data_IF_355166342529
#
_entry.id   IF_355166342529
#
_cell.length_a   1.000
_cell.length_b   1.000
_cell.length_c   1.000
_cell.angle_alpha   90.00
_cell.angle_beta   90.00
_cell.angle_gamma   90.00
#
_symmetry.space_group_name_H-M   'P 1'
#
loop_
_entity.id
_entity.type
_entity.pdbx_description
1 polymer ?
#
# COMPACT_ATOMS: atom_id res chain seq x y z
N UNK A 1 -47.03 16.68 13.25
CA UNK A 1 -45.78 15.52 12.46
C UNK A 1 -46.47 14.75 11.63
N UNK A 2 -46.66 16.07 10.14
CA UNK A 2 -47.69 15.65 9.20
C UNK A 2 -47.75 16.62 7.69
N UNK A 3 -46.66 17.43 8.55
CA UNK A 3 -46.57 19.02 7.29
C UNK A 3 -44.59 18.70 6.84
N UNK A 4 -43.88 17.65 7.08
CA UNK A 4 -42.72 17.27 7.02
C UNK A 4 -42.44 16.61 5.68
N UNK A 5 -43.81 15.65 5.27
CA UNK A 5 -43.50 14.72 4.04
C UNK A 5 -43.96 15.66 2.77
N UNK A 6 -44.11 16.83 2.23
CA UNK A 6 -44.47 17.14 1.10
C UNK A 6 -43.38 18.24 0.12
N UNK A 7 -42.34 17.97 1.08
CA UNK A 7 -41.64 18.86 0.07
C UNK A 7 -40.57 18.33 -0.63
N UNK A 8 -40.02 16.76 -0.39
CA UNK A 8 -39.11 15.51 -0.96
C UNK A 8 -40.28 15.39 -2.66
N UNK A 9 -41.74 15.56 -2.85
CA UNK A 9 -42.00 14.72 -4.06
C UNK A 9 -42.01 15.30 -5.37
N UNK A 10 -41.52 16.61 -4.95
CA UNK A 10 -41.58 17.34 -6.38
C UNK A 10 -40.44 17.60 -7.07
N UNK A 11 -39.40 17.09 -6.46
CA UNK A 11 -37.92 17.33 -7.44
C UNK A 11 -37.47 16.00 -7.83
N UNK A 12 -38.32 15.22 -8.16
CA UNK A 12 -37.68 13.75 -8.47
C UNK A 12 -37.81 13.59 -10.04
N UNK A 13 -39.23 14.29 -10.79
CA UNK A 13 -40.18 13.94 -12.27
C UNK A 13 -39.89 15.33 -12.68
N UNK A 14 -38.37 16.02 -12.83
CA UNK A 14 -37.63 17.34 -13.98
C UNK A 14 -36.55 16.73 -14.35
N UNK A 15 -36.17 15.35 -13.77
CA UNK A 15 -34.67 15.55 -14.30
C UNK A 15 -34.85 14.45 -15.29
N UNK A 16 -35.66 13.77 -15.77
CA UNK A 16 -35.74 13.13 -16.66
C UNK A 16 -36.09 13.25 -18.45
N UNK A 17 -36.46 14.29 -18.61
CA UNK A 17 -37.12 14.39 -19.80
C UNK A 17 -35.80 15.79 -20.88
N UNK A 18 -34.68 15.44 -20.41
CA UNK A 18 -33.96 16.50 -21.57
C UNK A 18 -32.72 15.56 -22.23
N UNK A 19 -33.05 14.52 -22.06
CA UNK A 19 -31.51 13.47 -22.95
C UNK A 19 -32.51 12.52 -24.12
N UNK A 20 -33.39 13.09 -25.23
CA UNK A 20 -33.87 12.32 -26.27
C UNK A 20 -33.91 13.51 -27.49
N UNK A 21 -33.40 14.13 -27.82
CA UNK A 21 -33.12 14.72 -29.55
C UNK A 21 -31.69 15.25 -29.78
N UNK A 22 -31.42 14.42 -30.56
CA UNK A 22 -29.82 14.88 -31.21
C UNK A 22 -29.21 13.49 -31.92
N UNK A 23 -29.90 13.17 -32.63
CA UNK A 23 -29.27 11.89 -33.67
C UNK A 23 -30.17 12.14 -34.91
N UNK A 24 -29.59 12.58 -36.09
CA UNK A 24 -29.77 12.56 -37.51
C UNK A 24 -29.10 13.73 -38.06
N UNK A 25 -28.42 13.21 -39.39
CA UNK A 25 -27.92 13.42 -40.55
C UNK A 25 -26.20 13.92 -40.36
N UNK A 26 -25.32 13.08 -40.99
CA UNK A 26 -25.56 13.63 -42.33
C UNK A 26 -24.56 12.21 -43.01
N UNK A 27 -25.03 11.47 -43.59
CA UNK A 27 -24.69 10.45 -45.05
C UNK A 27 -24.12 11.49 -46.13
N UNK A 28 -22.92 11.24 -46.78
CA UNK A 28 -22.55 12.00 -48.61
C UNK A 28 -21.39 12.83 -48.54
N UNK A 29 -20.56 12.14 -49.11
CA UNK A 29 -20.13 11.89 -50.39
C UNK A 29 -19.00 10.98 -50.80
N UNK A 30 -19.07 10.28 -51.84
CA UNK A 30 -17.64 9.63 -52.92
C UNK A 30 -17.17 10.52 -53.54
N UNK A 31 -15.95 10.35 -53.64
CA UNK A 31 -15.81 11.10 -54.87
C UNK A 31 -14.21 10.71 -55.23
N UNK A 32 -14.12 9.79 -56.23
CA UNK A 32 -13.00 9.66 -57.25
C UNK A 32 -12.45 10.26 -58.18
N UNK A 33 -10.88 9.83 -57.96
CA UNK A 33 -10.23 10.27 -59.31
C UNK A 33 -8.87 10.51 -58.97
N UNK A 34 -8.20 8.98 -59.67
CA UNK A 34 -7.01 8.89 -60.88
C UNK A 34 -6.96 9.41 -62.10
N UNK A 35 -6.11 9.45 -63.11
CA UNK A 35 -4.78 9.52 -63.42
C UNK A 35 -3.94 10.38 -64.04
N UNK A 36 -2.49 10.63 -63.90
CA UNK A 36 -1.70 10.55 -65.45
C UNK A 36 -0.44 10.34 -64.61
N UNK A 37 0.15 9.74 -65.06
CA UNK A 37 1.92 9.58 -65.88
C UNK A 37 2.07 10.96 -66.50
N UNK A 38 3.85 11.50 -66.30
CA UNK A 38 4.86 11.19 -67.50
C UNK A 38 6.25 10.57 -67.11
N UNK A 39 6.98 10.42 -67.44
CA UNK A 39 8.23 9.58 -67.39
C UNK A 39 9.16 10.49 -67.73
N UNK A 40 10.15 10.32 -67.49
CA UNK A 40 12.09 10.75 -68.24
C UNK A 40 12.83 9.82 -67.46
N UNK A 41 13.89 9.31 -67.98
CA UNK A 41 14.64 8.72 -67.75
C UNK A 41 16.14 9.26 -68.16
N UNK A 42 16.94 9.67 -68.00
CA UNK A 42 18.63 8.94 -68.71
C UNK A 42 19.40 8.45 -68.17
N UNK A 43 20.00 7.48 -67.81
CA UNK A 43 21.30 6.72 -68.55
C UNK A 43 22.25 6.64 -67.58
N UNK A 44 22.76 5.70 -67.32
CA UNK A 44 23.31 4.86 -66.78
C UNK A 44 25.38 6.00 -66.68
N UNK A 45 26.30 5.67 -65.58
CA UNK A 45 27.84 5.25 -65.55
C UNK A 45 28.21 4.04 -64.44
N UNK A 46 28.76 3.07 -64.48
CA UNK A 46 29.00 1.72 -64.67
C UNK A 46 29.93 2.41 -63.43
N UNK A 47 30.17 2.13 -62.02
CA UNK A 47 31.13 1.88 -61.07
C UNK A 47 30.61 0.51 -60.40
N UNK A 48 31.51 -0.04 -60.70
CA UNK A 48 31.82 -1.37 -59.59
C UNK A 48 32.54 -1.59 -58.11
N UNK A 49 31.67 -1.43 -57.29
CA UNK A 49 32.67 -1.85 -55.83
C UNK A 49 32.36 -3.08 -55.55
N UNK A 50 33.26 -3.75 -54.62
CA UNK A 50 33.15 -5.22 -54.12
C UNK A 50 31.84 -5.06 -53.62
N UNK A 51 30.86 -6.22 -53.10
CA UNK A 51 30.11 -6.68 -52.68
C UNK A 51 30.38 -7.25 -50.81
N UNK A 52 30.33 -6.20 -49.84
CA UNK A 52 30.40 -6.35 -48.46
C UNK A 52 29.19 -7.27 -48.33
N UNK A 53 29.47 -8.54 -47.79
CA UNK A 53 28.65 -9.51 -47.25
C UNK A 53 27.81 -8.96 -45.54
N UNK A 54 26.64 -8.41 -46.05
CA UNK A 54 26.02 -8.21 -44.90
C UNK A 54 25.69 -9.58 -44.16
N UNK A 55 26.01 -9.87 -42.98
CA UNK A 55 25.83 -10.64 -42.06
C UNK A 55 24.23 -10.66 -41.60
N UNK A 56 22.91 -11.59 -41.86
CA UNK A 56 21.89 -11.50 -41.00
C UNK A 56 22.23 -11.09 -39.85
N UNK A 57 21.50 -9.97 -39.68
CA UNK A 57 21.06 -9.20 -38.30
C UNK A 57 20.30 -10.74 -37.49
N UNK A 58 20.53 -10.81 -36.30
CA UNK A 58 19.62 -11.82 -36.03
C UNK A 58 18.57 -11.17 -35.21
N UNK A 59 17.18 -11.24 -35.65
CA UNK A 59 15.97 -11.06 -35.27
C UNK A 59 15.95 -10.61 -33.67
N UNK A 60 15.99 -8.85 -33.29
CA UNK A 60 15.95 -8.89 -31.83
C UNK A 60 14.31 -9.44 -31.24
N UNK A 61 14.49 -9.89 -30.38
CA UNK A 61 13.64 -11.04 -29.29
C UNK A 61 12.58 -10.24 -29.49
N UNK A 62 11.17 -10.72 -30.29
CA UNK A 62 9.84 -9.71 -29.63
C UNK A 62 9.65 -9.39 -28.19
N UNK A 63 9.35 -8.08 -28.12
CA UNK A 63 8.92 -7.71 -26.75
C UNK A 63 7.69 -8.69 -25.97
N UNK A 64 8.43 -8.92 -24.85
CA UNK A 64 7.81 -9.71 -24.08
C UNK A 64 6.68 -9.07 -23.83
N UNK A 65 4.98 -9.84 -23.36
CA UNK A 65 4.11 -9.49 -23.20
C UNK A 65 4.11 -9.20 -21.71
N UNK A 66 3.81 -8.17 -21.15
CA UNK A 66 3.63 -7.92 -20.07
C UNK A 66 2.73 -8.44 -19.13
N UNK A 67 3.12 -8.94 -18.17
CA UNK A 67 1.74 -9.61 -16.90
C UNK A 67 1.21 -8.75 -16.32
N UNK A 68 -0.48 -8.20 -16.85
CA UNK A 68 -0.93 -7.32 -15.30
C UNK A 68 -1.26 -7.86 -14.61
N UNK A 69 -0.67 -7.14 -13.10
CA UNK A 69 -0.88 -7.57 -12.55
C UNK A 69 -1.55 -6.69 -11.30
N UNK A 70 -1.82 -6.21 -10.16
CA UNK A 70 -2.11 -5.68 -9.08
C UNK A 70 -2.04 -6.13 -7.92
N UNK A 71 -1.10 -4.74 -7.36
CA UNK A 71 -1.22 -4.90 -5.43
C UNK A 71 -1.87 -3.47 -5.14
N UNK A 72 -2.71 -4.06 -4.35
CA UNK A 72 -3.33 -4.03 -3.48
C UNK A 72 -2.50 -3.07 -2.30
N UNK A 73 -2.86 -2.07 -2.27
CA UNK A 73 -2.44 -1.26 -0.86
C UNK A 73 -3.04 -1.38 0.62
N UNK A 74 -2.38 -1.07 1.60
CA UNK A 74 -3.11 -1.31 3.15
C UNK A 74 -3.55 0.14 3.28
N UNK A 75 -3.36 1.38 2.67
CA UNK A 75 -3.71 2.36 3.20
C UNK A 75 -3.66 3.15 1.86
N UNK A 76 -3.99 4.58 1.83
CA UNK A 76 -3.90 5.58 1.08
C UNK A 76 -2.44 5.70 0.10
N UNK A 77 -2.59 6.35 -0.86
CA UNK A 77 -0.81 6.68 -1.33
C UNK A 77 -0.30 7.15 -0.25
N UNK A 78 0.91 6.92 0.20
CA UNK A 78 1.67 7.91 1.33
C UNK A 78 3.20 7.39 1.22
N UNK A 79 4.18 7.89 1.81
CA UNK A 79 5.37 7.71 1.93
C UNK A 79 5.78 6.24 2.31
N UNK A 80 4.67 5.30 3.26
CA UNK A 80 5.18 4.27 3.70
C UNK A 80 4.43 2.96 2.54
N UNK A 81 4.65 3.31 1.65
CA UNK A 81 4.53 2.42 0.03
C UNK A 81 5.68 3.24 -0.67
N UNK A 82 6.70 3.99 -0.57
CA UNK A 82 7.17 4.73 -1.24
C UNK A 82 8.23 4.10 -2.21
N UNK A 83 8.81 2.14 -1.69
CA UNK A 83 9.34 1.30 -2.27
C UNK A 83 8.56 1.02 -3.40
N UNK A 84 7.23 0.66 -3.19
CA UNK A 84 6.15 0.39 -4.25
C UNK A 84 6.52 1.05 -5.69
N UNK A 85 5.88 2.99 -5.17
CA UNK A 85 5.95 4.12 -6.51
C UNK A 85 7.30 4.21 -6.82
N UNK A 86 8.20 3.77 -6.42
CA UNK A 86 10.08 3.64 -6.45
C UNK A 86 10.32 2.68 -7.97
N UNK A 87 9.77 1.21 -7.48
CA UNK A 87 9.55 0.53 -7.97
C UNK A 87 8.79 0.63 -9.52
N UNK A 88 7.28 1.16 -9.38
CA UNK A 88 6.91 1.80 -10.55
C UNK A 88 7.42 3.09 -11.48
N UNK A 89 7.73 3.95 -10.69
CA UNK A 89 8.24 4.96 -11.48
C UNK A 89 9.85 5.13 -12.31
N UNK A 90 10.34 4.05 -11.73
CA UNK A 90 12.00 3.94 -12.07
C UNK A 90 11.92 2.24 -13.10
N UNK A 91 10.46 1.99 -13.57
CA UNK A 91 9.95 0.81 -14.10
C UNK A 91 10.55 -0.54 -13.67
N UNK A 92 10.95 -0.63 -12.33
CA UNK A 92 11.34 -1.87 -11.85
C UNK A 92 10.78 -3.31 -12.71
N UNK A 93 8.77 -2.59 -12.26
CA UNK A 93 8.11 -3.76 -12.55
C UNK A 93 8.07 -3.92 -13.62
N UNK A 94 8.27 -3.15 -14.78
CA UNK A 94 8.15 -3.79 -16.34
C UNK A 94 9.54 -4.34 -16.64
N UNK A 95 10.20 -4.04 -15.72
CA UNK A 95 11.59 -5.28 -16.17
C UNK A 95 11.55 -6.53 -15.62
N UNK A 96 10.67 -6.27 -14.52
CA UNK A 96 10.52 -8.00 -14.18
C UNK A 96 9.02 -8.41 -14.34
N UNK A 97 9.11 -7.99 -15.81
CA UNK A 97 7.96 -8.79 -16.76
C UNK A 97 6.59 -7.87 -16.42
N UNK A 98 6.66 -7.16 -15.64
CA UNK A 98 4.64 -6.70 -15.45
C UNK A 98 4.13 -5.14 -15.78
N UNK A 99 2.88 -5.27 -16.27
CA UNK A 99 2.20 -4.10 -15.93
C UNK A 99 1.71 -3.51 -15.00
N UNK A 100 2.35 -3.65 -13.95
CA UNK A 100 2.19 -3.15 -12.13
C UNK A 100 0.97 -2.46 -12.17
N UNK A 101 -0.31 -2.73 -11.49
CA UNK A 101 -1.11 -1.04 -10.70
C UNK A 101 -0.89 -1.31 -9.48
N UNK A 102 -0.78 -0.12 -8.49
CA UNK A 102 -0.81 0.07 -7.17
C UNK A 102 -2.50 0.68 -6.75
N UNK A 103 -3.00 -0.39 -6.09
CA UNK A 103 -4.69 0.16 -6.06
C UNK A 103 -4.31 0.91 -4.81
N UNK A 104 -5.07 1.54 -4.37
CA UNK A 104 -4.74 2.13 -2.66
C UNK A 104 -5.84 1.84 -1.91
N UNK A 105 -5.38 1.11 -0.82
CA UNK A 105 -6.43 1.39 0.51
C UNK A 105 -7.09 1.70 1.30
N UNK A 106 -7.40 1.63 2.39
CA UNK A 106 -8.31 2.73 3.18
C UNK A 106 -8.81 2.34 4.17
N UNK A 107 -9.12 2.51 5.22
CA UNK A 107 -9.83 2.11 6.40
C UNK A 107 -11.16 1.37 6.54
N UNK A 108 -11.81 1.35 4.73
CA UNK A 108 -13.03 0.38 4.59
C UNK A 108 -12.76 -0.85 3.45
N UNK A 109 -11.13 -0.96 3.08
CA UNK A 109 -10.70 -1.87 2.23
C UNK A 109 -10.10 -2.90 2.69
N UNK A 110 -10.59 -4.16 2.43
CA UNK A 110 -9.62 -5.54 3.09
C UNK A 110 -8.70 -5.98 1.80
N UNK A 111 -7.57 -5.13 2.04
CA UNK A 111 -6.82 -6.56 1.14
C UNK A 111 -6.50 -7.42 1.30
N UNK A 112 -6.77 -8.70 2.40
CA UNK A 112 -6.55 -10.00 2.48
C UNK A 112 -7.90 -10.39 1.51
N UNK A 113 -9.10 -9.35 1.34
CA UNK A 113 -10.13 -10.24 1.12
C UNK A 113 -9.96 -9.76 -0.81
N UNK A 114 -9.51 -8.61 -1.03
CA UNK A 114 -9.42 -8.39 -2.41
C UNK A 114 -8.23 -9.50 -3.15
N UNK A 115 -7.19 -9.96 -2.39
CA UNK A 115 -6.07 -10.99 -3.09
C UNK A 115 -7.00 -12.11 -3.20
N UNK A 116 -7.85 -12.49 -2.09
CA UNK A 116 -8.30 -13.96 -1.77
C UNK A 116 -9.58 -14.07 -3.39
N UNK A 117 -9.75 -12.76 -3.36
CA UNK A 117 -10.63 -13.28 -4.81
C UNK A 117 -9.97 -12.74 -5.94
N UNK A 118 -9.33 -13.02 -6.15
CA UNK A 118 -8.45 -12.85 -7.20
C UNK A 118 -8.14 -11.29 -8.11
N UNK A 119 -9.04 -10.43 -7.44
CA UNK A 119 -9.01 -9.21 -7.99
C UNK A 119 -7.42 -8.14 -8.02
N UNK A 120 -6.64 -8.67 -7.16
CA UNK A 120 -5.32 -8.42 -6.80
C UNK A 120 -4.80 -9.66 -6.64
N UNK A 121 -3.05 -9.94 -7.40
CA UNK A 121 -2.31 -10.35 -7.43
C UNK A 121 -1.25 -10.40 -6.03
N UNK A 122 -1.39 -9.28 -5.62
CA UNK A 122 0.01 -9.07 -4.63
C UNK A 122 -1.12 -7.81 -3.22
N UNK A 123 -0.76 -8.21 -2.54
CA UNK A 123 -1.59 -7.03 -1.37
C UNK A 123 -0.43 -6.89 -0.31
N UNK A 124 -0.64 -5.27 0.77
CA UNK A 124 -0.48 -5.45 1.50
C UNK A 124 -0.96 -5.07 3.09
N UNK A 125 -0.33 -5.57 3.90
CA UNK A 125 -1.08 -6.06 4.89
C UNK A 125 -0.37 -5.74 6.35
N UNK A 126 -0.40 -5.16 7.80
CA UNK A 126 0.09 -6.16 8.90
C UNK A 126 0.42 -7.50 9.41
N UNK A 127 1.72 -7.88 9.80
CA UNK A 127 1.76 -9.39 10.31
C UNK A 127 0.55 -10.07 11.45
N UNK A 128 -0.14 -9.30 11.70
CA UNK A 128 -1.31 -9.60 12.98
C UNK A 128 -2.87 -10.01 11.66
N UNK A 129 -3.12 -8.50 10.61
CA UNK A 129 -3.76 -9.31 9.41
C UNK A 129 -3.66 -10.42 8.94
N UNK A 130 -2.64 -10.60 8.58
CA UNK A 130 -2.19 -11.74 7.82
C UNK A 130 -2.32 -13.46 9.01
N UNK A 131 -2.20 -13.31 10.35
CA UNK A 131 -2.41 -14.47 10.75
C UNK A 131 -3.73 -14.41 11.28
N UNK A 132 -4.70 -13.62 11.23
CA UNK A 132 -6.23 -13.54 11.66
C UNK A 132 -6.54 -13.79 10.40
N UNK A 133 -6.55 -13.24 9.31
CA UNK A 133 -6.90 -13.47 7.82
C UNK A 133 -6.55 -15.29 7.64
N UNK A 134 -5.66 -15.71 7.54
CA UNK A 134 -5.72 -17.09 7.56
C UNK A 134 -6.06 -18.20 8.69
N UNK A 135 -6.32 -17.69 9.93
CA UNK A 135 -7.29 -18.21 11.10
C UNK A 135 -8.72 -18.24 10.67
N UNK A 136 -9.40 -17.56 9.66
CA UNK A 136 -10.82 -17.08 8.75
C UNK A 136 -10.46 -18.03 7.49
N UNK A 137 -9.58 -18.84 7.42
CA UNK A 137 -9.45 -19.91 6.40
C UNK A 137 -9.01 -19.19 4.69
N UNK A 138 -8.42 -17.94 4.88
CA UNK A 138 -8.41 -17.53 4.03
C UNK A 138 -6.37 -17.61 3.75
N UNK A 139 -6.49 -18.56 1.92
CA UNK A 139 -5.14 -19.44 2.08
C UNK A 139 -3.77 -18.02 1.43
N UNK A 140 -3.72 -17.06 2.50
CA UNK A 140 -2.53 -16.31 1.83
C UNK A 140 -1.47 -16.57 2.70
N UNK A 141 -0.01 -16.04 2.44
CA UNK A 141 1.48 -16.31 2.91
C UNK A 141 2.02 -14.89 2.50
N UNK A 142 2.65 -14.69 3.32
CA UNK A 142 3.41 -13.36 3.77
C UNK A 142 4.85 -13.60 3.17
N UNK A 143 5.47 -12.87 1.83
CA UNK A 143 6.35 -13.04 1.45
C UNK A 143 7.43 -12.45 1.13
N UNK A 144 7.94 -10.80 1.75
CA UNK A 144 8.14 -10.40 2.33
C UNK A 144 7.46 -9.31 2.81
N UNK A 145 8.91 -8.21 3.50
CA UNK A 145 7.83 -6.84 4.31
C UNK A 145 8.24 -5.62 4.39
N UNK A 146 7.93 -4.18 4.25
CA UNK A 146 8.70 -2.86 4.24
C UNK A 146 8.92 -2.64 5.73
N UNK A 147 8.59 -3.02 6.49
CA UNK A 147 8.96 -2.08 7.46
C UNK A 147 9.16 -3.27 9.09
N UNK A 148 10.27 -3.47 9.63
CA UNK A 148 10.60 -4.35 10.86
C UNK A 148 10.17 -4.09 11.78
N UNK A 149 9.35 -3.41 11.91
CA UNK A 149 8.28 -2.71 13.37
C UNK A 149 7.27 -1.85 12.92
N UNK A 150 6.20 -1.82 13.44
CA UNK A 150 5.24 -0.98 13.27
C UNK A 150 5.39 0.21 13.87
N UNK A 151 4.98 1.48 12.71
CA UNK A 151 5.02 2.53 13.34
C UNK A 151 3.84 2.79 14.02
N UNK A 152 2.80 2.14 14.85
CA UNK A 152 1.74 2.41 15.20
C UNK A 152 1.79 2.88 17.07
N UNK A 153 1.47 4.28 16.86
CA UNK A 153 1.54 4.69 18.19
C UNK A 153 0.50 5.61 18.87
N UNK A 154 0.50 5.80 19.95
CA UNK A 154 -0.98 6.20 20.29
C UNK A 154 -0.60 7.97 21.26
N UNK A 155 -0.93 8.74 20.85
CA UNK A 155 -0.55 10.56 21.41
C UNK A 155 -1.86 10.76 22.13
N UNK A 156 -1.04 11.37 22.96
CA UNK A 156 -1.66 12.19 23.86
C UNK A 156 -1.18 13.65 24.33
N UNK A 157 -2.13 14.59 24.36
CA UNK A 157 -1.50 16.10 25.05
C UNK A 157 0.02 16.11 25.73
N UNK A 158 1.03 16.50 25.83
CA UNK A 158 1.66 16.40 26.66
C UNK A 158 1.87 17.28 28.15
N UNK A 159 0.92 18.03 27.67
CA UNK A 159 0.46 18.88 28.83
C UNK A 159 -0.34 17.79 30.24
N UNK A 160 -1.06 16.66 29.52
CA UNK A 160 -1.23 15.89 30.77
C UNK A 160 -0.24 14.89 31.05
N UNK A 161 0.44 15.24 32.51
CA UNK A 161 1.42 15.10 32.87
C UNK A 161 1.26 13.30 33.75
N UNK A 162 -0.26 13.08 33.64
CA UNK A 162 -0.54 11.80 34.24
C UNK A 162 -0.02 10.48 33.24
N UNK A 163 -0.13 10.99 31.96
CA UNK A 163 0.20 9.58 31.30
C UNK A 163 1.65 9.56 30.29
N UNK A 164 2.52 8.40 31.52
CA UNK A 164 3.95 7.88 31.31
C UNK A 164 3.75 6.78 30.95
N UNK A 165 2.62 5.81 30.54
CA UNK A 165 2.56 4.94 29.96
C UNK A 165 1.47 4.06 29.20
N UNK A 166 1.39 2.48 28.86
CA UNK A 166 0.17 2.00 28.27
C UNK A 166 -0.93 2.04 29.34
N UNK A 167 -0.42 1.81 31.02
CA UNK A 167 -1.08 1.37 31.57
C UNK A 167 -2.06 2.65 32.49
N UNK A 168 -1.05 3.98 32.02
CA UNK A 168 -2.30 5.21 32.41
C UNK A 168 -3.60 5.43 31.80
N UNK A 169 -3.47 5.02 30.54
CA UNK A 169 -4.77 5.28 29.61
C UNK A 169 -6.26 4.61 30.07
N UNK A 170 -6.45 4.01 31.40
CA UNK A 170 -7.73 4.26 32.54
C UNK A 170 -8.13 5.34 32.70
N UNK A 171 -9.56 5.69 32.42
CA UNK A 171 -10.29 6.44 32.35
C UNK A 171 -9.93 7.81 31.20
N UNK A 172 -9.40 7.65 30.41
CA UNK A 172 -8.68 8.34 29.08
C UNK A 172 -10.01 7.98 28.01
N UNK A 173 -10.66 9.22 27.34
CA UNK A 173 -10.93 8.63 25.84
C UNK A 173 -10.15 8.26 25.24
N UNK A 174 -10.01 7.02 24.22
CA UNK A 174 -8.96 6.91 23.34
C UNK A 174 -9.89 6.57 21.98
N UNK A 175 -9.53 7.19 21.31
CA UNK A 175 -9.71 7.19 19.87
C UNK A 175 -8.61 6.42 19.00
N UNK A 176 -9.57 4.90 18.88
CA UNK A 176 -8.94 3.80 18.16
C UNK A 176 -9.96 2.97 16.76
N UNK A 177 -9.57 1.66 16.40
CA UNK A 177 -9.69 1.08 15.95
C UNK A 177 -9.87 -0.09 17.25
N UNK A 178 -11.36 0.04 17.49
CA UNK A 178 -11.85 -0.92 18.50
C UNK A 178 -11.45 -2.33 18.42
N UNK A 179 -11.12 -3.03 17.13
CA UNK A 179 -10.84 -4.02 16.35
C UNK A 179 -9.88 -4.44 16.42
N UNK A 180 -8.60 -3.27 16.33
CA UNK A 180 -7.09 -3.59 16.19
C UNK A 180 -6.48 -4.38 16.76
N UNK A 181 -6.37 -5.50 16.69
CA UNK A 181 -5.13 -6.33 17.04
C UNK A 181 -4.18 -5.52 18.17
N UNK A 182 -4.06 -4.85 17.39
CA UNK A 182 -2.73 -4.17 18.78
C UNK A 182 -3.50 -2.86 20.04
N UNK A 183 -4.78 -2.83 20.02
CA UNK A 183 -5.20 -2.27 21.08
C UNK A 183 -5.56 -3.57 21.94
N UNK A 184 -6.37 -4.70 20.94
CA UNK A 184 -6.82 -5.92 22.05
C UNK A 184 -5.71 -6.23 23.19
N UNK A 185 -4.32 -6.37 22.14
CA UNK A 185 -3.15 -6.63 22.83
C UNK A 185 -3.00 -5.78 24.22
N UNK A 186 -3.07 -3.63 23.79
CA UNK A 186 -2.94 -3.17 24.89
C UNK A 186 -3.45 -3.76 26.06
N UNK A 187 -4.75 -3.42 25.61
CA UNK A 187 -5.96 -3.40 26.87
C UNK A 187 -5.34 -4.67 27.34
N UNK A 188 -5.21 -6.00 27.18
CA UNK A 188 -5.25 -6.93 27.88
C UNK A 188 -4.17 -7.15 28.55
N UNK A 189 -2.96 -6.86 28.16
CA UNK A 189 -1.32 -6.53 28.62
C UNK A 189 -1.57 -5.47 29.66
N UNK A 190 -2.15 -4.21 30.23
CA UNK A 190 -2.31 -3.15 30.31
C UNK A 190 -3.46 -3.02 31.28
N UNK A 191 -4.67 -4.19 30.91
CA UNK A 191 -5.43 -4.28 31.98
C UNK A 191 -6.37 -2.58 31.97
N UNK A 192 -6.64 -2.59 30.65
CA UNK A 192 -7.39 -1.16 30.44
C UNK A 192 -9.15 -1.36 30.74
N UNK A 193 -9.43 -1.93 31.55
CA UNK A 193 -10.71 -2.13 31.88
C UNK A 193 -11.69 -0.93 32.22
N UNK A 194 -11.26 0.42 31.84
CA UNK A 194 -11.99 2.10 32.15
C UNK A 194 -11.48 2.71 31.28
N UNK A 195 -10.76 2.27 30.00
CA UNK A 195 -10.38 3.07 28.96
C UNK A 195 -11.70 3.44 28.06
N UNK A 196 -11.99 4.98 27.91
CA UNK A 196 -13.20 4.80 27.03
C UNK A 196 -13.20 4.98 25.65
N UNK A 197 -13.37 3.63 24.84
CA UNK A 197 -12.79 3.19 23.30
C UNK A 197 -13.90 4.42 22.60
N UNK A 198 -13.39 5.02 21.98
CA UNK A 198 -13.95 6.31 20.94
C UNK A 198 -13.30 5.74 19.49
N UNK A 199 -15.02 5.65 18.57
CA UNK A 199 -14.64 5.36 17.23
C UNK A 199 -13.44 6.77 16.32
N UNK A 200 -12.16 5.56 16.29
CA UNK A 200 -11.57 6.35 15.44
C UNK A 200 -11.70 6.78 14.16
N UNK A 201 -11.62 7.86 13.19
CA UNK A 201 -12.21 7.61 11.65
C UNK A 201 -11.44 8.90 11.03
N UNK A 202 -9.89 8.47 11.19
CA UNK A 202 -9.13 9.10 10.53
C UNK A 202 -8.97 10.69 10.29
N UNK A 203 -9.68 11.19 11.42
CA UNK A 203 -9.35 12.79 12.17
C UNK A 203 -9.04 12.95 13.33
N UNK A 204 -8.26 13.89 13.02
CA UNK A 204 -7.65 14.60 14.30
C UNK A 204 -8.68 15.35 15.07
N UNK A 205 -9.36 15.90 14.82
CA UNK A 205 -10.17 17.10 15.42
C UNK A 205 -10.33 16.52 16.81
N UNK A 206 -11.59 16.01 16.85
CA UNK A 206 -11.72 15.12 18.37
C UNK A 206 -10.65 15.03 19.26
N UNK A 207 -9.58 15.23 19.13
CA UNK A 207 -7.98 15.09 19.55
C UNK A 207 -8.01 15.77 20.15
N UNK A 208 -7.68 16.89 19.50
CA UNK A 208 -7.12 18.52 19.16
C UNK A 208 -8.02 19.12 20.06
N UNK A 209 -9.15 19.09 20.09
CA UNK A 209 -10.59 19.55 20.79
C UNK A 209 -10.58 19.03 22.15
N UNK A 210 -10.19 17.96 22.53
CA UNK A 210 -10.09 17.48 24.11
C UNK A 210 -8.78 16.96 24.84
N UNK A 211 -8.37 18.10 25.24
CA UNK A 211 -7.15 17.75 26.01
C UNK A 211 -6.69 16.41 26.72
N UNK A 212 -7.54 15.39 27.21
CA UNK A 212 -7.73 14.50 28.05
C UNK A 212 -7.61 13.22 26.92
N UNK A 213 -8.02 13.34 25.69
CA UNK A 213 -8.01 12.69 24.33
C UNK A 213 -6.66 11.75 24.29
N UNK A 214 -6.69 11.00 23.75
CA UNK A 214 -5.88 9.98 23.36
C UNK A 214 -6.28 9.55 21.22
N UNK A 215 -5.36 9.58 20.76
CA UNK A 215 -5.59 8.94 19.44
C UNK A 215 -4.64 8.20 19.01
N UNK A 216 -4.37 6.76 18.39
CA UNK A 216 -4.07 6.21 17.79
C UNK A 216 -3.35 7.17 16.37
N UNK A 217 -2.44 6.70 15.91
CA UNK A 217 -1.78 7.10 14.64
C UNK A 217 -0.31 6.46 14.04
N UNK A 218 -0.18 7.34 13.01
CA UNK A 218 1.68 6.54 12.84
C UNK A 218 2.33 7.22 13.22
N UNK A 219 3.47 7.28 13.70
CA UNK A 219 4.78 8.20 14.09
C UNK A 219 5.53 8.96 12.74
N UNK A 220 4.83 8.11 11.53
CA UNK A 220 5.38 8.98 10.61
C UNK A 220 4.74 9.87 9.92
N UNK A 221 3.42 10.18 10.70
CA UNK A 221 2.44 11.12 9.54
C UNK A 221 2.31 12.53 10.76
N UNK A 222 1.21 11.72 11.62
CA UNK A 222 0.20 12.82 13.14
C UNK A 222 1.35 13.46 13.16
N UNK A 223 2.65 13.02 14.05
CA UNK A 223 3.19 14.33 14.54
C UNK A 223 3.27 15.78 14.42
N UNK A 224 3.48 15.32 12.39
CA UNK A 224 3.45 16.61 11.31
C UNK A 224 2.30 17.07 11.63
N UNK A 225 1.27 16.48 11.79
CA UNK A 225 -0.01 17.44 11.15
C UNK A 225 0.14 18.42 13.15
N UNK A 226 -0.41 17.47 13.63
CA UNK A 226 -0.48 18.11 15.06
C UNK A 226 0.46 18.96 15.41
N UNK A 227 1.73 18.98 15.00
CA UNK A 227 3.08 20.14 15.27
C UNK A 227 2.38 21.60 14.34
N UNK A 228 2.19 21.23 12.86
CA UNK A 228 1.48 22.47 12.36
C UNK A 228 0.25 23.14 12.93
N UNK A 229 -0.86 22.50 13.89
CA UNK A 229 -1.44 22.90 14.42
C UNK A 229 -1.64 23.35 16.15
N UNK A 230 -0.49 23.62 15.91
CA UNK A 230 0.57 23.97 17.76
C UNK A 230 0.32 22.82 18.71
N UNK A 231 -0.09 21.70 18.11
CA UNK A 231 -0.80 20.24 19.43
C UNK A 231 0.91 19.93 20.03
N UNK A 232 1.48 20.09 21.28
CA UNK A 232 2.35 19.53 21.63
C UNK A 232 1.96 18.23 22.32
N UNK A 233 2.69 16.90 21.81
CA UNK A 233 2.17 15.96 22.04
C UNK A 233 3.06 14.72 22.96
N UNK A 234 2.66 13.93 23.48
CA UNK A 234 3.71 12.93 24.33
C UNK A 234 3.02 11.19 23.31
N UNK A 235 3.80 10.31 23.19
CA UNK A 235 3.98 9.40 22.32
C UNK A 235 4.24 8.47 23.19
N UNK A 236 3.42 6.99 22.68
CA UNK A 236 3.29 5.74 23.09
C UNK A 236 3.43 4.36 21.82
N UNK A 237 4.76 4.40 21.68
CA UNK A 237 4.93 3.69 20.35
C UNK A 237 4.42 2.10 20.74
N UNK A 238 3.82 1.53 19.81
CA UNK A 238 2.91 0.28 20.22
C UNK A 238 3.93 -0.85 20.43
N UNK A 239 5.38 -0.88 19.40
CA UNK A 239 6.10 -1.42 19.67
C UNK A 239 7.42 -1.87 20.66
N UNK A 240 7.38 -0.62 21.60
CA UNK A 240 7.79 -0.79 23.21
C UNK A 240 6.76 -1.10 23.77
N UNK A 241 5.81 -1.77 23.56
CA UNK A 241 5.08 -2.55 24.79
C UNK A 241 5.59 -4.29 24.43
N UNK A 242 6.07 -4.11 23.43
CA UNK A 242 6.27 -5.61 23.32
C UNK A 242 5.28 -6.37 21.90
N UNK A 243 4.86 -5.56 20.96
CA UNK A 243 3.78 -5.77 20.50
C UNK A 243 4.49 -5.88 19.07
N UNK A 244 5.33 -6.73 18.59
CA UNK A 244 6.19 -7.00 18.31
C UNK A 244 6.38 -6.91 16.32
N UNK A 245 4.93 -6.74 15.77
CA UNK A 245 4.46 -7.42 14.97
C UNK A 245 5.61 -6.07 13.60
N UNK A 246 5.37 -6.53 12.24
CA UNK A 246 6.10 -6.60 10.90
C UNK A 246 4.81 -5.33 10.13
N UNK A 247 5.11 -4.23 9.68
CA UNK A 247 3.99 -3.70 8.94
C UNK A 247 4.57 -3.76 7.58
N UNK A 248 3.33 -3.67 6.53
CA UNK A 248 3.61 -3.78 5.36
C UNK A 248 4.02 -4.84 4.57
N UNK A 249 3.51 -6.03 5.27
CA UNK A 249 3.98 -6.56 5.39
C UNK A 249 3.59 -7.57 3.55
N UNK A 250 3.95 -7.66 2.38
CA UNK A 250 3.60 -8.22 0.77
C UNK A 250 3.21 -9.63 1.30
N UNK A 251 2.03 -9.94 0.76
CA UNK A 251 1.39 -11.16 0.74
C UNK A 251 0.38 -11.25 -0.50
N UNK A 252 0.59 -12.84 -1.07
CA UNK A 252 0.13 -13.43 -2.16
C UNK A 252 -1.13 -14.26 -1.43
N UNK A 253 -1.71 -15.46 -2.39
CA UNK A 253 -2.44 -16.72 -2.19
C UNK A 253 -1.12 -18.00 -2.17
N UNK A 254 -1.67 -19.23 -1.85
CA UNK A 254 -0.59 -20.07 -1.91
C UNK A 254 -0.84 -20.51 -3.20
N UNK A 255 -1.72 -20.33 -3.69
CA UNK A 255 -2.17 -20.39 -5.34
C UNK A 255 -1.62 -20.21 -5.89
N UNK A 256 -1.00 -18.42 -5.92
CA UNK A 256 -0.25 -17.88 -6.79
C UNK A 256 1.29 -18.41 -6.66
N UNK A 257 1.72 -19.14 -5.44
CA UNK A 257 3.37 -19.21 -5.03
C UNK A 257 2.92 -20.69 -5.62
N UNK A 258 2.02 -21.55 -5.37
CA UNK A 258 2.36 -23.01 -6.30
C UNK A 258 2.26 -22.59 -7.70
N UNK A 259 1.78 -21.84 -8.64
CA UNK A 259 1.42 -21.94 -9.96
C UNK A 259 2.30 -21.02 -10.76
N UNK A 260 2.94 -20.03 -10.26
CA UNK A 260 3.28 -18.91 -10.82
C UNK A 260 4.61 -18.22 -9.94
N UNK A 261 5.67 -19.14 -9.25
CA UNK A 261 6.55 -18.96 -7.84
C UNK A 261 7.43 -18.03 -9.04
N UNK A 262 8.11 -17.98 -10.29
CA UNK A 262 8.74 -17.35 -11.08
C UNK A 262 8.13 -15.65 -11.06
N UNK A 263 6.78 -15.72 -11.31
CA UNK A 263 6.07 -14.19 -11.03
C UNK A 263 6.24 -13.82 -9.29
N UNK A 264 6.24 -14.50 -8.42
CA UNK A 264 6.26 -14.05 -7.06
C UNK A 264 7.48 -13.66 -6.43
N UNK A 265 8.57 -14.14 -7.28
CA UNK A 265 10.42 -13.92 -6.98
C UNK A 265 10.10 -12.84 -7.65
N UNK A 266 9.96 -12.37 -9.31
CA UNK A 266 10.48 -11.20 -9.75
C UNK A 266 9.80 -9.75 -9.33
N UNK A 267 8.27 -10.06 -8.66
CA UNK A 267 7.78 -9.05 -7.73
C UNK A 267 8.65 -8.59 -6.71
N UNK A 268 8.90 -9.71 -6.02
CA UNK A 268 9.39 -9.11 -4.45
C UNK A 268 10.87 -8.98 -4.60
N UNK A 269 11.53 -8.78 -5.81
CA UNK A 269 12.90 -8.30 -6.34
C UNK A 269 12.96 -7.21 -6.77
N UNK A 270 11.68 -7.10 -7.25
CA UNK A 270 11.51 -5.72 -7.63
C UNK A 270 11.02 -4.31 -6.86
N UNK A 271 10.29 -5.03 -6.16
CA UNK A 271 10.00 -4.42 -4.60
C UNK A 271 11.26 -4.05 -4.12
N UNK A 272 11.80 -5.21 -3.70
CA UNK A 272 13.21 -4.67 -3.00
C UNK A 272 14.21 -3.89 -3.26
N UNK A 273 14.26 -4.31 -5.00
CA UNK A 273 15.18 -2.67 -5.40
C UNK A 273 14.06 -1.68 -5.56
N UNK A 274 13.20 -1.34 -5.27
CA UNK A 274 12.49 -0.15 -5.45
C UNK A 274 12.25 0.65 -4.46
N UNK A 275 12.68 -0.47 -2.75
CA UNK A 275 12.73 0.11 -1.44
C UNK A 275 14.10 1.12 -1.20
N UNK A 276 15.37 -0.38 -1.76
CA UNK A 276 16.70 0.57 -1.92
C UNK A 276 17.10 1.82 -2.74
N UNK A 277 16.10 1.68 -3.81
CA UNK A 277 16.09 3.31 -4.16
C UNK A 277 15.75 4.41 -3.29
N UNK A 278 14.38 4.27 -3.17
CA UNK A 278 13.69 5.11 -2.32
C UNK A 278 14.25 5.65 -0.79
N UNK A 279 15.04 4.81 -0.18
CA UNK A 279 15.90 4.90 1.03
C UNK A 279 16.42 6.50 0.93
N UNK A 280 17.47 6.64 -0.23
CA UNK A 280 18.08 8.01 -0.56
C UNK A 280 17.51 8.48 -1.74
N UNK A 281 16.45 8.08 -2.62
CA UNK A 281 15.79 8.95 -3.27
C UNK A 281 14.13 9.33 -3.18
N UNK A 282 13.85 9.25 -2.34
CA UNK A 282 12.50 9.49 -1.90
C UNK A 282 12.32 10.63 -2.05
N UNK A 283 12.90 12.15 -2.31
CA UNK A 283 12.22 13.72 -2.81
C UNK A 283 12.00 13.81 -4.36
N UNK A 284 12.85 12.47 -4.92
CA UNK A 284 12.69 12.27 -5.99
C UNK A 284 11.05 11.36 -6.46
N UNK A 285 10.87 10.71 -5.64
CA UNK A 285 9.46 9.38 -5.73
C UNK A 285 8.29 10.19 -5.12
N UNK A 286 8.52 11.35 -4.15
CA UNK A 286 7.24 11.88 -3.36
C UNK A 286 6.09 12.39 -4.17
N UNK A 287 6.61 13.44 -5.68
CA UNK A 287 5.90 13.97 -6.51
C UNK A 287 4.84 12.68 -7.08
N UNK A 288 5.40 11.26 -7.21
CA UNK A 288 4.66 10.60 -7.95
C UNK A 288 3.30 9.85 -7.05
N UNK A 289 3.86 9.92 -5.58
CA UNK A 289 3.02 9.53 -4.58
C UNK A 289 1.70 10.90 -4.49
N UNK A 290 1.94 11.84 -4.45
CA UNK A 290 1.57 13.11 -4.49
C UNK A 290 0.50 13.16 -5.64
N UNK A 291 0.18 12.08 -7.09
CA UNK A 291 -0.06 12.43 -7.69
C UNK A 291 -1.30 11.38 -7.71
N UNK A 292 -1.10 10.30 -6.76
CA UNK A 292 -2.33 9.24 -6.14
C UNK A 292 -3.19 9.93 -4.45
N UNK A 293 -2.30 11.03 -4.33
CA UNK A 293 -2.88 11.43 -2.90
C UNK A 293 -2.67 13.05 -2.70
N UNK A 294 -3.53 14.05 -3.53
CA UNK A 294 -3.39 15.12 -3.57
C UNK A 294 -3.43 15.61 -2.36
N UNK A 295 -4.00 15.47 -1.40
CA UNK A 295 -4.07 15.89 -0.37
C UNK A 295 -3.10 15.66 1.01
N UNK A 296 -2.41 14.97 0.42
CA UNK A 296 -0.43 14.71 1.15
C UNK A 296 0.30 15.99 0.57
N UNK A 297 0.59 16.89 1.61
CA UNK A 297 1.60 17.90 1.30
C UNK A 297 3.31 17.36 0.78
N UNK A 298 3.53 17.74 -0.08
CA UNK A 298 5.19 17.01 -0.29
C UNK A 298 6.12 17.55 1.20
N UNK A 299 5.97 18.04 1.90
CA UNK A 299 6.75 18.92 2.87
C UNK A 299 6.34 17.37 4.29
N UNK A 300 5.27 16.96 4.25
CA UNK A 300 4.91 16.15 5.04
C UNK A 300 5.51 14.72 4.24
N UNK A 301 5.44 14.39 3.46
CA UNK A 301 5.65 13.24 2.46
C UNK A 301 7.35 13.04 3.33
N UNK A 302 7.99 14.12 2.95
CA UNK A 302 9.31 14.22 3.12
C UNK A 302 9.70 13.80 4.46
N UNK A 303 8.68 14.84 5.78
CA UNK A 303 8.92 14.71 6.93
C UNK A 303 8.78 12.32 7.14
N UNK A 304 7.68 11.83 6.41
CA UNK A 304 7.32 10.94 6.78
C UNK A 304 7.92 9.52 6.49
N UNK A 305 8.95 9.77 5.16
CA UNK A 305 9.99 9.24 4.46
C UNK A 305 11.10 8.89 5.53
N UNK A 306 11.41 10.26 6.05
CA UNK A 306 12.49 10.36 7.65
C UNK A 306 12.13 9.87 8.10
N UNK A 307 11.05 9.76 8.92
CA UNK A 307 10.96 8.53 9.65
C UNK A 307 10.74 7.61 9.53
N UNK A 308 10.12 7.23 8.64
CA UNK A 308 10.38 5.78 7.96
C UNK A 308 11.71 4.91 8.11
N UNK A 309 12.79 5.48 7.83
CA UNK A 309 13.52 4.86 7.74
C UNK A 309 14.18 4.10 8.58
N UNK A 310 14.28 4.16 10.01
CA UNK A 310 14.48 3.02 10.75
C UNK A 310 13.71 1.83 10.87
N UNK A 311 12.26 1.93 10.56
CA UNK A 311 11.79 1.31 10.38
C UNK A 311 11.49 -0.02 9.26
N UNK A 312 12.16 0.50 8.29
CA UNK A 312 12.36 -0.11 7.15
C UNK A 312 13.62 -0.64 6.82
N UNK A 313 14.71 -0.30 6.98
CA UNK A 313 15.78 -0.39 7.13
C UNK A 313 16.76 -0.58 8.20
N UNK A 314 15.98 -0.52 9.84
CA UNK A 314 16.52 -1.00 11.17
C UNK A 314 16.60 -2.46 11.62
N UNK A 315 17.12 -2.38 12.45
CA UNK A 315 16.67 -4.03 13.05
C UNK A 315 17.30 -5.34 12.29
N UNK A 316 16.26 -6.50 11.96
CA UNK A 316 17.00 -7.73 10.62
C UNK A 316 17.37 -6.95 9.60
N UNK A 317 16.20 -6.00 8.69
CA UNK A 317 17.19 -5.24 7.66
C UNK A 317 18.38 -5.18 7.86
N UNK A 318 18.73 -4.30 8.58
CA UNK A 318 20.38 -3.74 8.52
C UNK A 318 21.29 -4.86 8.09
N UNK A 319 21.40 -6.09 8.45
CA UNK A 319 22.20 -7.15 8.37
C UNK A 319 21.49 -8.29 7.23
N UNK A 320 20.24 -8.41 7.42
CA UNK A 320 19.65 -9.21 6.23
C UNK A 320 19.61 -8.81 5.09
N UNK A 321 19.26 -7.51 4.75
CA UNK A 321 17.92 -6.99 3.97
C UNK A 321 16.99 -6.52 3.63
N UNK A 322 16.53 -5.88 3.33
CA UNK A 322 15.18 -5.31 3.02
C UNK A 322 13.73 -6.10 2.68
N UNK A 323 12.95 -6.43 3.19
CA UNK A 323 11.89 -7.51 2.80
C UNK A 323 12.21 -8.60 4.02
N UNK A 324 13.11 -8.58 5.11
CA UNK A 324 13.65 -9.90 5.62
C UNK A 324 12.56 -10.03 6.85
N UNK A 325 11.87 -11.41 7.10
CA UNK A 325 11.02 -11.72 8.07
C UNK A 325 11.72 -13.32 8.83
N UNK A 326 12.24 -13.34 10.25
CA UNK A 326 12.44 -14.25 10.54
C UNK A 326 11.03 -14.94 11.28
N UNK A 327 11.28 -16.52 11.56
CA UNK A 327 10.70 -17.88 12.22
C UNK A 327 9.76 -17.71 13.71
N UNK A 328 10.83 -16.98 14.25
CA UNK A 328 11.23 -16.51 15.60
C UNK A 328 10.32 -15.57 16.03
N UNK A 329 10.44 -14.43 15.44
CA UNK A 329 9.25 -13.36 15.22
C UNK A 329 7.78 -13.57 14.90
N UNK A 330 7.07 -14.22 13.66
CA UNK A 330 6.19 -14.38 13.71
C UNK A 330 5.64 -15.20 14.42
N UNK A 331 6.49 -16.37 15.19
CA UNK A 331 5.73 -17.29 15.95
C UNK A 331 5.47 -16.43 17.46
N UNK A 332 6.20 -15.43 17.47
CA UNK A 332 5.99 -14.75 19.11
C UNK A 332 4.64 -13.83 18.98
N UNK A 333 4.33 -13.37 18.13
CA UNK A 333 3.57 -12.45 17.56
C UNK A 333 2.49 -13.52 17.64
N UNK A 334 2.23 -14.37 16.76
CA UNK A 334 1.32 -15.29 16.55
C UNK A 334 0.66 -15.86 18.03
N UNK A 335 1.81 -16.51 19.49
CA UNK A 335 1.24 -16.28 20.68
C UNK A 335 0.98 -15.31 21.23
N UNK A 336 1.37 -14.41 21.06
CA UNK A 336 0.87 -13.19 22.05
C UNK A 336 -0.53 -12.60 21.43
N UNK A 337 -1.22 -12.52 20.05
CA UNK A 337 -2.71 -12.58 19.81
C UNK A 337 -3.41 -13.61 20.09
N UNK A 338 -2.64 -14.88 20.76
CA UNK A 338 -3.45 -16.12 21.11
C UNK A 338 -3.50 -16.04 23.14
N UNK A 339 -2.61 -15.21 23.24
CA UNK A 339 -2.58 -15.05 25.11
C UNK A 339 -3.57 -14.33 25.05
N UNK A 340 -4.05 -12.99 23.92
CA UNK A 340 -4.80 -11.86 23.96
C UNK A 340 -6.39 -12.47 23.83
N UNK A 341 -6.73 -13.46 22.96
CA UNK A 341 -7.75 -14.03 22.99
C UNK A 341 -8.09 -13.46 21.17
N UNK A 342 -7.43 -12.58 20.70
CA UNK A 342 -7.36 -12.78 18.89
C UNK A 342 -7.47 -13.68 18.18
N UNK A 343 -6.50 -14.42 18.16
CA UNK A 343 -6.60 -15.87 17.51
C UNK A 343 -7.36 -16.87 18.49
N UNK A 344 -7.41 -17.75 18.19
CA UNK A 344 -7.95 -18.73 18.78
C UNK A 344 -7.56 -20.28 19.10
N UNK A 345 -6.20 -19.87 18.26
CA UNK A 345 -4.92 -21.08 18.30
C UNK A 345 -3.63 -20.55 17.53
N UNK A 346 -3.04 -21.41 17.82
CA UNK A 346 -1.58 -21.14 16.89
C UNK A 346 -2.12 -22.00 15.86
N UNK A 347 -1.65 -21.76 14.27
CA UNK A 347 -1.03 -22.47 13.37
C UNK A 347 0.23 -22.70 12.89
N UNK A 348 0.59 -23.62 12.10
CA UNK A 348 2.08 -23.71 11.28
C UNK A 348 2.52 -22.72 11.09
N UNK A 349 3.63 -21.91 11.35
CA UNK A 349 4.54 -20.68 11.20
C UNK A 349 5.38 -21.03 9.56
N UNK A 350 5.26 -22.29 8.78
CA UNK A 350 5.97 -22.25 8.15
C UNK A 350 4.60 -22.24 6.99
N UNK A 351 3.49 -22.23 7.00
CA UNK A 351 2.41 -21.51 6.22
C UNK A 351 2.02 -20.44 6.13
N UNK A 352 2.51 -19.49 7.16
CA UNK A 352 2.23 -18.36 7.33
C UNK A 352 2.73 -17.11 6.25
N UNK A 353 4.48 -17.79 6.05
CA UNK A 353 5.15 -16.90 5.81
C UNK A 353 6.27 -17.65 4.92
N UNK A 354 7.01 -16.92 3.95
CA UNK A 354 8.32 -18.08 3.39
C UNK A 354 9.30 -16.44 2.96
N UNK A 355 10.77 -16.68 2.97
CA UNK A 355 11.26 -15.89 2.95
C UNK A 355 12.35 -16.21 1.32
N UNK A 356 11.80 -17.07 0.77
CA UNK A 356 12.60 -18.09 -0.37
C UNK A 356 12.42 -17.12 -1.66
N UNK A 357 12.02 -16.08 -1.91
CA UNK A 357 11.95 -15.04 -2.91
C UNK A 357 12.82 -13.58 -2.84
N UNK A 358 13.40 -13.31 -1.93
CA UNK A 358 13.64 -12.47 -1.28
C UNK A 358 15.14 -12.80 -2.13
N UNK A 359 15.83 -11.55 -2.99
CA UNK A 359 17.04 -11.30 -3.37
C UNK A 359 18.07 -12.64 -2.40
N UNK A 360 18.85 -12.64 -3.17
CA UNK A 360 20.45 -13.50 -2.24
C UNK A 360 20.64 -12.39 -2.47
N UNK A 361 21.96 -12.08 -1.56
CA UNK A 361 22.65 -11.75 -1.06
C UNK A 361 23.87 -12.10 -1.31
#
# INVERSE_FOLDING_TARGET
MKLFNRMFSVKRNVMMSLCLVLILGVLSACGSTKPAETASTPKAAEGTAPAAATTPATPAPAPKELVKSTLILNWFAEPEHGGNFAALAKGYYKEAGFDMTLMPGGPQVSATQIVASGKAQFGMANGDDILVARQEGIPIVAIATSMQKSPQALFYHKEDTGIKGFGDLNGHKVYVASTASYWQYIKKKFKLDNAQEMKYTGQLVNFVNDPNAVTQGYITSEPFTLKQQNVDIGTLLVADSGYGIYAGVYFTTEKMIAEHPDQVKAFVEATVKGWDYYKTNYEEINPFIKEKNPDMGLDMMKFSAQQEMDFVYGGDAATKGTGVMTKERWAEVQKQLVDVGVLKKEEDIDKVFTTKFLPKK
#
